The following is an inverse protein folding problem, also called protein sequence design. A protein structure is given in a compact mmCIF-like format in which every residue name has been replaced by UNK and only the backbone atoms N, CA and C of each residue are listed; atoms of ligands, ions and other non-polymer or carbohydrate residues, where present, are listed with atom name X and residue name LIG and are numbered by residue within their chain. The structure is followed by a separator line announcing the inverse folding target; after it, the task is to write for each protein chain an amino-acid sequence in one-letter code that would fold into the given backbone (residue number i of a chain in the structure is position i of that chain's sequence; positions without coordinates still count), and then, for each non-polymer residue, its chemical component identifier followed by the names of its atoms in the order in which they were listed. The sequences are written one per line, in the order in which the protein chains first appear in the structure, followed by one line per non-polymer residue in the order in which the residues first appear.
data_IF_940958164744
#
_entry.id   IF_940958164744
#
_cell.length_a   1.000
_cell.length_b   1.000
_cell.length_c   1.000
_cell.angle_alpha   90.00
_cell.angle_beta   90.00
_cell.angle_gamma   90.00
#
_symmetry.space_group_name_H-M   'P 1'
#
loop_
_entity.id
_entity.type
_entity.pdbx_description
1 polymer ?
#
# COMPACT_ATOMS: atom_id res chain seq x y z
N UNK A 1 -9.32 -0.89 13.68
CA UNK A 1 -8.53 -1.14 13.31
C UNK A 1 -8.57 -1.86 11.97
N UNK A 2 -8.54 -1.14 10.70
CA UNK A 2 -8.76 -2.65 9.24
C UNK A 2 -7.29 -3.00 9.26
N UNK A 3 -6.94 -4.41 9.03
CA UNK A 3 -5.74 -4.84 8.52
C UNK A 3 -5.77 -4.57 7.08
N UNK A 4 -4.26 -4.72 6.98
CA UNK A 4 -4.16 -5.30 5.11
C UNK A 4 -4.23 -6.73 4.99
N UNK A 5 -4.92 -7.26 3.66
CA UNK A 5 -4.78 -8.22 3.38
C UNK A 5 -4.55 -8.90 2.32
N UNK A 6 -3.93 -9.89 1.32
CA UNK A 6 -4.10 -9.73 0.13
C UNK A 6 -2.55 -9.87 -0.71
N UNK A 7 -2.31 -9.24 -1.52
CA UNK A 7 -1.37 -9.21 -2.36
C UNK A 7 -1.70 -8.27 -3.93
N UNK A 8 -0.92 -7.46 -3.82
CA UNK A 8 -0.64 -6.66 -5.38
C UNK A 8 0.23 -7.39 -6.56
N UNK A 9 0.24 -7.47 -7.68
CA UNK A 9 1.22 -7.91 -8.74
C UNK A 9 1.26 -6.80 -9.79
N UNK A 10 2.64 -6.30 -10.00
CA UNK A 10 3.14 -4.90 -10.72
C UNK A 10 3.62 -5.40 -11.93
N UNK A 11 3.84 -4.63 -12.97
CA UNK A 11 4.98 -5.02 -13.97
C UNK A 11 5.29 -3.66 -14.41
N UNK A 12 6.81 -3.53 -14.31
CA UNK A 12 7.35 -2.33 -14.56
C UNK A 12 8.61 -2.09 -15.67
N UNK A 13 8.03 -1.24 -16.36
CA UNK A 13 8.71 -0.94 -17.77
C UNK A 13 9.87 0.24 -17.76
N UNK A 14 10.65 -0.15 -18.27
CA UNK A 14 11.93 1.15 -18.36
C UNK A 14 11.56 1.31 -19.48
N UNK A 15 10.94 2.58 -20.12
CA UNK A 15 10.65 3.46 -21.33
C UNK A 15 11.42 3.38 -22.37
N UNK A 16 13.03 4.07 -22.02
CA UNK A 16 14.32 3.89 -22.34
C UNK A 16 14.70 2.69 -23.48
N UNK A 17 14.98 1.66 -22.33
CA UNK A 17 15.64 0.06 -22.25
C UNK A 17 15.24 -0.96 -22.67
N UNK A 18 13.45 -0.45 -22.77
CA UNK A 18 12.80 -1.75 -22.81
C UNK A 18 12.44 -2.57 -21.43
N UNK A 19 13.49 -2.37 -20.61
CA UNK A 19 13.38 -3.62 -19.61
C UNK A 19 11.95 -3.74 -18.83
N UNK A 20 12.00 -4.82 -18.75
CA UNK A 20 10.82 -5.04 -18.00
C UNK A 20 11.02 -6.28 -16.48
N UNK A 21 10.12 -5.68 -15.12
CA UNK A 21 10.63 -6.59 -14.07
C UNK A 21 9.05 -6.60 -13.98
N UNK A 22 9.13 -7.84 -12.80
CA UNK A 22 7.42 -8.31 -12.41
C UNK A 22 7.66 -7.68 -11.09
N UNK A 23 6.54 -7.49 -9.96
CA UNK A 23 7.06 -7.35 -8.82
C UNK A 23 5.77 -8.05 -7.73
N UNK A 24 5.83 -8.74 -7.14
CA UNK A 24 4.97 -9.56 -6.18
C UNK A 24 4.78 -8.64 -5.18
N UNK A 25 3.92 -8.09 -4.71
CA UNK A 25 4.09 -7.21 -2.78
C UNK A 25 2.89 -7.80 -2.01
N UNK A 26 3.54 -8.14 -1.15
CA UNK A 26 2.02 -8.81 -0.35
C UNK A 26 2.39 -7.60 1.04
N UNK A 27 1.14 -8.17 1.89
CA UNK A 27 0.97 -7.12 3.16
C UNK A 27 2.05 -7.10 3.99
N UNK A 28 3.56 -7.62 3.76
CA UNK A 28 4.52 -7.55 4.41
C UNK A 28 5.11 -6.24 3.93
N UNK A 29 4.93 -5.88 2.95
CA UNK A 29 5.61 -4.96 2.32
C UNK A 29 5.41 -3.81 2.56
N UNK A 30 4.07 -3.45 2.84
CA UNK A 30 3.16 -2.37 3.52
C UNK A 30 3.43 -2.02 4.88
N UNK A 31 3.62 -0.83 5.10
CA UNK A 31 3.85 -0.57 6.95
C UNK A 31 2.49 0.79 6.68
N UNK A 32 2.17 1.08 8.09
CA UNK A 32 1.00 2.36 8.35
C UNK A 32 2.01 3.08 8.28
N UNK A 33 1.72 4.71 7.50
CA UNK A 33 1.82 5.68 7.83
C UNK A 33 1.05 6.54 8.45
N UNK A 34 1.07 7.31 9.68
CA UNK A 34 0.14 8.10 10.47
C UNK A 34 -0.03 9.58 9.36
N UNK A 35 -0.56 9.95 8.83
CA UNK A 35 -0.77 11.61 8.68
C UNK A 35 -0.88 12.13 9.76
N UNK A 36 0.10 12.80 9.82
CA UNK A 36 0.54 13.83 11.51
C UNK A 36 -0.37 15.14 10.30
N UNK A 37 -1.79 15.28 10.76
CA UNK A 37 -2.44 16.40 10.56
C UNK A 37 -1.50 17.39 11.76
N UNK A 38 -0.78 18.62 11.50
CA UNK A 38 -0.64 19.44 12.15
C UNK A 38 -2.17 20.29 11.82
N UNK A 39 -2.67 20.77 13.45
CA UNK A 39 -3.62 21.91 13.35
C UNK A 39 -4.47 21.58 12.44
N UNK A 40 -6.05 21.00 12.39
CA UNK A 40 -7.25 21.90 12.69
C UNK A 40 -8.40 20.98 13.21
N UNK A 41 -8.77 20.92 14.00
CA UNK A 41 -10.32 20.72 14.54
C UNK A 41 -11.29 19.55 13.40
N UNK A 42 -10.90 18.42 12.78
CA UNK A 42 -11.80 17.22 12.43
C UNK A 42 -11.27 16.18 13.32
N UNK A 43 -11.78 15.52 13.93
CA UNK A 43 -12.18 14.22 14.31
C UNK A 43 -12.24 13.76 13.57
N UNK A 44 -12.08 13.19 12.73
CA UNK A 44 -12.08 12.03 11.73
C UNK A 44 -11.96 11.12 12.49
N UNK A 45 -13.17 10.30 12.82
CA UNK A 45 -12.70 8.59 13.42
C UNK A 45 -12.59 7.69 12.09
N UNK A 46 -11.59 8.16 11.43
CA UNK A 46 -10.81 7.58 10.36
C UNK A 46 -9.40 7.10 11.07
N UNK A 47 -9.48 6.36 11.98
CA UNK A 47 -7.65 6.03 12.96
C UNK A 47 -7.38 5.06 11.83
N UNK A 48 -8.23 4.58 10.42
CA UNK A 48 -7.04 3.99 9.56
C UNK A 48 -5.94 4.67 8.51
N UNK A 49 -4.69 5.01 9.38
CA UNK A 49 -3.48 5.41 8.37
C UNK A 49 -3.34 4.96 7.19
N UNK A 50 -2.38 5.33 6.00
CA UNK A 50 -2.09 4.90 4.72
C UNK A 50 -1.17 3.89 4.82
N UNK A 51 -1.70 2.56 3.79
CA UNK A 51 -0.54 1.60 4.19
C UNK A 51 0.60 1.89 2.59
N UNK A 52 1.50 2.33 3.26
CA UNK A 52 2.41 2.63 2.06
C UNK A 52 3.63 1.44 1.68
N UNK A 53 4.17 1.15 0.72
CA UNK A 53 5.18 -0.05 0.29
C UNK A 53 6.11 1.17 -0.37
N UNK A 54 7.20 1.38 -0.18
CA UNK A 54 8.24 1.64 -0.61
C UNK A 54 9.13 0.22 -1.73
N UNK A 55 8.73 0.96 -3.16
CA UNK A 55 9.56 -0.04 -4.24
C UNK A 55 10.63 0.52 -4.88
N UNK A 56 11.65 -0.07 -4.84
CA UNK A 56 12.67 0.00 -5.43
C UNK A 56 13.31 -1.07 -6.53
N UNK A 57 13.25 -0.36 -7.93
CA UNK A 57 13.04 -1.13 -9.02
C UNK A 57 13.53 -0.85 -10.38
N UNK A 58 14.55 -1.24 -11.17
CA UNK A 58 15.25 -0.83 -12.17
C UNK A 58 16.10 0.41 -11.97
N UNK A 59 16.17 0.43 -10.56
CA UNK A 59 16.98 2.10 -10.11
C UNK A 59 16.34 2.98 -10.34
N UNK A 60 15.05 2.74 -9.79
CA UNK A 60 13.89 4.10 -9.61
C UNK A 60 13.44 3.65 -8.28
N UNK A 61 13.02 4.88 -7.07
CA UNK A 61 12.61 4.77 -6.27
C UNK A 61 10.80 5.13 -6.34
N UNK A 62 9.63 4.12 -5.78
CA UNK A 62 8.40 5.28 -6.19
C UNK A 62 7.35 4.57 -4.76
N UNK A 63 6.12 5.00 -5.03
CA UNK A 63 5.49 4.44 -3.74
C UNK A 63 4.05 3.67 -4.11
N UNK A 64 3.81 2.91 -3.29
CA UNK A 64 2.24 2.56 -3.72
C UNK A 64 1.72 2.54 -2.09
N UNK A 65 0.68 3.35 -2.19
CA UNK A 65 -0.12 3.52 -1.34
C UNK A 65 -1.75 2.82 -1.16
N UNK A 66 -1.97 1.94 -0.59
CA UNK A 66 -3.10 1.49 -0.06
C UNK A 66 -3.89 2.07 0.42
N UNK A 67 -5.47 2.32 0.29
CA UNK A 67 -6.44 2.90 0.86
C UNK A 67 -7.50 2.05 0.81
N UNK A 68 -8.28 1.76 1.92
CA UNK A 68 -9.69 1.12 1.92
C UNK A 68 -10.75 1.94 1.39
N UNK A 69 -11.64 0.97 0.30
CA UNK A 69 -11.57 -0.32 0.80
C UNK A 69 -10.89 -1.42 0.07
N UNK A 70 -10.19 -0.79 -1.03
CA UNK A 70 -9.35 -1.83 -2.10
C UNK A 70 -8.47 -1.08 -3.16
N UNK A 71 -8.61 0.09 -2.72
CA UNK A 71 -7.96 1.01 -3.85
C UNK A 71 -6.43 0.67 -3.59
N UNK A 72 -5.18 0.69 -5.04
CA UNK A 72 -3.87 0.86 -5.14
C UNK A 72 -3.59 1.96 -5.65
N UNK A 73 -2.72 2.79 -5.47
CA UNK A 73 -2.60 3.72 -6.25
C UNK A 73 -0.89 3.94 -6.12
N UNK A 74 -0.06 4.28 -7.24
CA UNK A 74 1.58 4.67 -7.35
C UNK A 74 1.08 5.97 -7.08
N UNK A 75 2.64 6.50 -6.64
CA UNK A 75 3.00 7.80 -5.98
C UNK A 75 4.55 7.97 -6.13
N UNK A 76 4.68 9.16 -6.73
CA UNK A 76 6.29 9.78 -6.97
C UNK A 76 6.54 8.58 -8.23
N UNK A 77 5.65 8.03 -8.97
CA UNK A 77 5.83 7.25 -10.76
C UNK A 77 7.18 8.37 -11.25
N UNK A 78 8.14 7.66 -11.77
CA UNK A 78 9.28 8.56 -12.29
C UNK A 78 8.84 8.04 -13.43
N UNK A 79 8.88 9.76 -14.30
CA UNK A 79 8.86 9.81 -16.24
C UNK A 79 9.15 8.67 -17.66
N UNK A 80 10.72 8.02 -16.32
CA UNK A 80 11.33 7.11 -17.24
C UNK A 80 10.54 5.34 -16.98
N UNK A 81 9.78 5.17 -16.25
CA UNK A 81 9.47 4.25 -15.73
C UNK A 81 7.36 4.07 -16.32
N UNK A 82 6.64 2.92 -17.03
CA UNK A 82 5.21 2.94 -17.10
C UNK A 82 5.51 1.69 -15.93
N UNK A 83 4.58 1.96 -15.40
CA UNK A 83 4.18 1.38 -13.63
C UNK A 83 2.47 0.46 -14.09
N UNK A 84 2.56 -0.77 -14.44
CA UNK A 84 1.08 -1.34 -14.41
C UNK A 84 0.55 -2.46 -13.21
N UNK A 85 -0.66 -2.43 -12.53
CA UNK A 85 -0.98 -2.75 -11.72
C UNK A 85 -1.52 -4.11 -12.53
N UNK A 86 -1.30 -4.98 -12.67
CA UNK A 86 -2.01 -6.25 -13.36
C UNK A 86 -2.96 -7.05 -12.70
N UNK A 87 -2.70 -7.19 -10.87
CA UNK A 87 -3.64 -7.65 -10.33
C UNK A 87 -3.88 -7.27 -8.93
N UNK A 88 -4.65 -6.63 -8.20
CA UNK A 88 -4.95 -5.97 -6.94
C UNK A 88 -6.18 -7.24 -6.12
N UNK A 89 -5.49 -7.88 -5.66
CA UNK A 89 -6.31 -8.75 -4.27
C UNK A 89 -6.03 -7.82 -2.56
N UNK A 90 -5.70 -6.56 -3.07
CA UNK A 90 -5.78 -5.92 -1.66
C UNK A 90 -7.07 -5.35 -1.00
N UNK A 91 -7.23 -6.04 0.25
CA UNK A 91 -8.05 -6.12 0.67
C UNK A 91 -8.12 -5.33 2.29
N UNK A 92 -9.25 -4.64 2.66
CA UNK A 92 -9.15 -4.40 4.71
C UNK A 92 -9.69 -4.64 5.22
N UNK A 93 -9.41 -5.51 5.96
CA UNK A 93 -10.34 -6.80 6.99
C UNK A 93 -10.33 -5.98 8.27
N UNK A 94 -11.62 -6.10 9.23
CA UNK A 94 -11.64 -5.52 10.57
C UNK A 94 -10.94 -6.56 11.13
N UNK A 95 -9.44 -6.07 12.21
CA UNK A 95 -9.47 -7.42 13.00
C UNK A 95 -10.11 -7.66 13.75
N UNK A 96 -10.27 -8.91 13.84
CA UNK A 96 -11.45 -9.51 14.65
C UNK A 96 -10.48 -9.87 15.63
N UNK A 97 -11.13 -9.09 16.47
CA UNK A 97 -10.60 -8.59 18.38
C UNK A 97 -10.92 -9.87 18.93
N UNK A 98 -10.05 -11.12 18.69
CA UNK A 98 -9.92 -12.19 19.66
C UNK A 98 -10.16 -11.49 20.83
N UNK A 99 -11.55 -11.30 21.37
CA UNK A 99 -10.96 -10.96 22.62
C UNK A 99 -10.06 -12.19 23.83
N UNK A 100 -9.86 -11.96 23.71
CA UNK A 100 -8.66 -12.61 24.88
C UNK A 100 -9.18 -12.46 25.97
N UNK A 101 -10.56 -13.46 26.52
CA UNK A 101 -11.08 -13.61 27.51
C UNK A 101 -10.30 -14.08 28.38
N UNK A 102 -9.06 -13.51 29.24
CA UNK A 102 -8.92 -13.49 30.29
C UNK A 102 -9.87 -13.82 31.46
N UNK A 103 -10.92 -15.08 31.44
CA UNK A 103 -11.33 -15.50 32.40
C UNK A 103 -10.77 -16.46 33.46
N UNK A 104 -10.41 -16.22 33.81
CA UNK A 104 -9.40 -16.85 35.60
C UNK A 104 -8.24 -18.11 35.46
#
# INVERSE_FOLDING_TARGET
MLELSGNAELVVVDIETQKEEHLNLTVKDFHQEKRSMLDDDVMREDEDGEFIADVSVLGYDFRLVATPPNYLEIEDEPDELQVEIIENNIEFVGRSEKEDDIED
#
